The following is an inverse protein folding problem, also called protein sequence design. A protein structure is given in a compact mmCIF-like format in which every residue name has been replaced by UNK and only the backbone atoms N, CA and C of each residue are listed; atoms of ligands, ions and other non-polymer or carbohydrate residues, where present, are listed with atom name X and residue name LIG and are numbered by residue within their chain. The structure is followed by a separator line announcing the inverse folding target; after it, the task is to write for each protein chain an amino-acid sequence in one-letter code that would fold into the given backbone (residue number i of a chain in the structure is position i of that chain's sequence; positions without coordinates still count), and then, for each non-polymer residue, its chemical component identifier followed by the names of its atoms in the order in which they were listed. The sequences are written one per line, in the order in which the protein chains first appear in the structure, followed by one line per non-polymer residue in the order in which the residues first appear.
data_IF_191771542215
#
_entry.id   IF_191771542215
#
_cell.length_a   1.000
_cell.length_b   1.000
_cell.length_c   1.000
_cell.angle_alpha   90.00
_cell.angle_beta   90.00
_cell.angle_gamma   90.00
#
_symmetry.space_group_name_H-M   'P 1'
#
loop_
_entity.id
_entity.type
_entity.pdbx_description
1 polymer ?
#
# COMPACT_ATOMS: atom_id res chain seq x y z
N UNK A 1 17.45 13.17 -10.74
CA UNK A 1 17.24 13.02 -9.49
C UNK A 1 17.39 11.76 -7.91
N UNK A 2 18.01 10.77 -9.23
CA UNK A 2 18.36 9.26 -8.39
C UNK A 2 19.29 9.44 -7.67
N UNK A 3 21.02 9.91 -7.89
CA UNK A 3 22.23 9.81 -7.85
C UNK A 3 22.08 9.81 -6.13
N UNK A 4 21.93 11.15 -5.63
CA UNK A 4 21.34 11.26 -4.05
C UNK A 4 20.65 10.94 -3.63
N UNK A 5 19.75 9.78 -3.90
CA UNK A 5 19.09 8.64 -3.17
C UNK A 5 19.90 7.50 -3.07
N UNK A 6 20.82 7.20 -3.97
CA UNK A 6 21.29 5.68 -3.84
C UNK A 6 22.47 6.40 -3.24
N UNK A 7 23.48 7.38 -2.90
CA UNK A 7 24.49 7.57 -1.82
C UNK A 7 23.73 8.09 -0.90
N UNK A 8 22.98 8.27 -0.28
CA UNK A 8 21.92 8.29 0.88
C UNK A 8 22.24 6.88 1.61
N UNK A 9 20.78 5.97 0.74
CA UNK A 9 21.24 4.46 0.70
C UNK A 9 21.95 3.63 1.43
N UNK A 10 23.47 4.00 0.69
CA UNK A 10 24.71 3.12 0.75
C UNK A 10 24.99 3.47 2.20
N UNK A 11 25.43 5.08 2.03
CA UNK A 11 25.28 5.74 3.06
C UNK A 11 24.85 4.74 4.32
N UNK A 12 23.77 4.20 4.61
CA UNK A 12 22.71 4.41 5.66
C UNK A 12 23.61 2.37 5.72
N UNK A 13 23.35 1.80 4.62
CA UNK A 13 23.59 0.39 4.38
C UNK A 13 25.19 -0.09 4.93
N UNK A 14 26.49 1.27 4.87
CA UNK A 14 27.40 0.97 5.60
C UNK A 14 27.52 1.34 6.86
N UNK A 15 26.82 2.22 7.46
CA UNK A 15 26.20 2.28 9.31
C UNK A 15 25.73 1.30 9.39
N UNK A 16 24.66 0.46 9.07
CA UNK A 16 23.69 -0.63 9.64
C UNK A 16 24.44 -1.74 9.73
N UNK A 17 25.85 -1.77 8.39
CA UNK A 17 26.49 -3.14 9.06
C UNK A 17 27.82 -2.81 9.52
N UNK A 18 28.31 -1.71 10.23
CA UNK A 18 29.14 -1.53 11.10
C UNK A 18 28.76 -1.50 12.42
N UNK A 19 27.54 -1.18 12.86
CA UNK A 19 26.44 -1.63 14.16
C UNK A 19 26.39 -3.03 14.12
N UNK A 20 26.16 -3.76 13.21
CA UNK A 20 25.99 -5.26 13.47
C UNK A 20 27.18 -5.74 13.89
N UNK A 21 27.78 -5.36 13.03
CA UNK A 21 29.52 -5.90 13.85
C UNK A 21 30.14 -5.38 15.14
N UNK A 22 29.73 -4.09 15.47
CA UNK A 22 29.94 -3.84 16.40
C UNK A 22 29.03 -4.35 17.90
N UNK A 23 27.60 -4.40 17.54
CA UNK A 23 26.91 -5.35 18.44
C UNK A 23 27.62 -6.90 18.38
N UNK A 24 27.76 -7.66 17.55
CA UNK A 24 28.00 -8.93 17.39
C UNK A 24 29.55 -8.72 17.98
N UNK A 25 30.76 -7.98 18.09
CA UNK A 25 31.65 -8.33 18.61
C UNK A 25 31.49 -7.63 19.93
N UNK A 26 30.64 -6.79 20.32
CA UNK A 26 30.36 -6.53 21.93
C UNK A 26 29.59 -7.97 22.93
N UNK A 27 28.77 -8.48 21.98
CA UNK A 27 28.17 -9.50 22.17
C UNK A 27 29.01 -10.97 22.54
N UNK A 28 30.41 -11.20 21.58
CA UNK A 28 31.11 -11.57 22.13
C UNK A 28 31.98 -11.87 23.13
N UNK A 29 32.27 -10.53 23.05
CA UNK A 29 33.27 -10.15 24.23
C UNK A 29 32.85 -10.22 25.80
N UNK A 30 31.12 -10.06 25.78
CA UNK A 30 30.47 -9.87 27.02
C UNK A 30 30.13 -11.56 27.37
N UNK A 31 29.72 -12.15 26.22
CA UNK A 31 29.98 -13.66 26.64
C UNK A 31 31.20 -14.05 27.02
N UNK A 32 32.45 -13.55 26.70
CA UNK A 32 33.66 -14.34 27.27
C UNK A 32 34.00 -13.85 28.36
N UNK A 33 33.43 -12.31 28.46
CA UNK A 33 33.62 -11.81 29.99
C UNK A 33 32.88 -12.46 31.22
N UNK A 34 31.36 -12.69 30.93
CA UNK A 34 30.45 -12.80 31.35
C UNK A 34 29.87 -14.23 31.74
N UNK A 35 30.12 -15.21 30.75
CA UNK A 35 29.95 -16.14 30.71
C UNK A 35 28.01 -16.02 30.14
N UNK A 36 27.61 -17.35 30.11
CA UNK A 36 25.85 -17.21 29.98
C UNK A 36 25.25 -17.02 31.12
N UNK A 37 24.21 -16.02 30.88
CA UNK A 37 23.38 -15.45 32.11
C UNK A 37 22.14 -15.25 31.58
N UNK A 38 20.94 -14.45 32.50
CA UNK A 38 19.76 -14.31 32.48
C UNK A 38 20.03 -12.80 31.57
N UNK A 39 21.01 -11.92 31.04
CA UNK A 39 21.39 -10.92 30.16
C UNK A 39 21.19 -11.66 28.65
N UNK A 40 21.84 -12.93 28.52
CA UNK A 40 21.22 -13.32 26.89
C UNK A 40 19.64 -13.44 26.88
N UNK A 41 18.78 -13.40 27.61
CA UNK A 41 17.11 -12.98 27.38
C UNK A 41 17.10 -11.55 26.94
N UNK A 42 17.78 -10.39 27.23
CA UNK A 42 17.66 -9.19 27.14
C UNK A 42 18.34 -8.79 25.96
N UNK A 43 20.05 -9.22 25.43
CA UNK A 43 20.72 -9.14 24.01
C UNK A 43 20.89 -10.26 23.78
N UNK A 44 19.76 -10.73 22.96
CA UNK A 44 19.95 -12.29 21.75
C UNK A 44 20.82 -12.40 20.87
N UNK A 45 21.39 -13.35 20.12
CA UNK A 45 22.29 -13.16 19.34
C UNK A 45 21.57 -12.49 17.68
N UNK A 46 22.09 -11.72 17.40
CA UNK A 46 21.32 -10.87 16.03
C UNK A 46 21.55 -11.65 14.95
N UNK A 47 20.56 -12.43 14.74
CA UNK A 47 20.16 -12.89 13.69
C UNK A 47 20.03 -11.80 12.03
N UNK A 48 20.22 -12.51 11.02
CA UNK A 48 19.70 -11.41 9.76
C UNK A 48 18.39 -11.40 9.55
N UNK A 49 17.28 -11.79 9.90
CA UNK A 49 16.00 -12.03 10.42
C UNK A 49 15.64 -11.07 10.96
N UNK A 50 16.47 -10.66 12.34
CA UNK A 50 15.81 -9.67 13.14
C UNK A 50 16.21 -7.88 13.08
N UNK A 51 17.37 -8.10 11.90
CA UNK A 51 17.53 -6.34 11.36
C UNK A 51 16.49 -6.30 10.11
N UNK A 52 15.57 -5.73 10.65
CA UNK A 52 14.12 -5.11 9.89
C UNK A 52 13.95 -3.63 10.47
N UNK A 53 13.30 -3.16 9.65
CA UNK A 53 12.83 -1.70 10.14
C UNK A 53 11.13 -1.76 9.94
N UNK A 54 10.94 -1.30 11.64
CA UNK A 54 9.26 -1.69 11.95
C UNK A 54 8.31 -1.29 10.93
N UNK A 55 9.14 -0.07 10.15
CA UNK A 55 7.96 0.20 8.73
C UNK A 55 7.42 -0.03 7.64
N UNK A 56 8.15 -0.61 6.78
CA UNK A 56 7.90 -1.05 5.46
C UNK A 56 7.60 -2.26 5.47
N UNK A 57 8.25 -3.21 5.72
CA UNK A 57 7.53 -4.78 5.50
C UNK A 57 6.25 -5.51 6.50
N UNK A 58 6.28 -4.99 7.31
CA UNK A 58 5.03 -5.18 8.54
C UNK A 58 4.01 -4.90 7.87
N UNK A 59 4.31 -3.60 7.66
CA UNK A 59 2.98 -2.62 7.21
C UNK A 59 2.70 -3.28 5.77
N UNK A 60 3.27 -3.41 4.84
CA UNK A 60 3.00 -4.25 3.62
C UNK A 60 2.69 -5.87 3.69
N UNK A 61 2.77 -6.57 4.39
CA UNK A 61 2.86 -7.70 4.10
C UNK A 61 1.55 -7.73 5.40
N UNK A 62 1.00 -6.98 6.41
CA UNK A 62 -0.52 -6.74 6.86
C UNK A 62 -1.20 -5.99 5.87
N UNK A 63 -0.96 -4.96 5.21
CA UNK A 63 -1.84 -4.17 3.88
C UNK A 63 -1.98 -5.49 2.71
N UNK A 64 -0.78 -6.14 2.15
CA UNK A 64 -1.34 -7.32 1.66
C UNK A 64 -2.07 -8.77 2.09
N UNK A 65 -2.13 -8.59 3.36
CA UNK A 65 -3.04 -9.87 4.18
C UNK A 65 -4.89 -9.42 3.82
N UNK A 66 -4.83 -7.82 4.75
CA UNK A 66 -5.78 -7.08 3.98
C UNK A 66 -6.35 -7.38 2.70
N UNK A 67 -5.62 -7.05 2.02
CA UNK A 67 -6.12 -7.02 0.55
C UNK A 67 -6.59 -8.23 0.13
N UNK A 68 -5.92 -8.66 0.38
CA UNK A 68 -6.07 -10.73 0.17
C UNK A 68 -7.42 -10.92 0.50
N UNK A 69 -7.64 -10.71 2.24
CA UNK A 69 -8.85 -10.93 2.71
C UNK A 69 -10.15 -10.37 1.75
N UNK A 70 -9.86 -8.85 1.52
CA UNK A 70 -11.05 -8.09 0.99
C UNK A 70 -11.23 -8.60 -0.66
N UNK A 71 -10.70 -8.82 -1.47
CA UNK A 71 -10.71 -9.48 -2.44
C UNK A 71 -11.56 -11.08 -2.32
N UNK A 72 -11.20 -11.88 -1.62
CA UNK A 72 -11.71 -12.94 -1.20
C UNK A 72 -13.68 -12.71 -0.77
N UNK A 73 -13.85 -11.90 0.04
CA UNK A 73 -15.16 -10.93 0.50
C UNK A 73 -15.58 -10.60 -0.87
N UNK A 74 -15.02 -9.96 -1.44
CA UNK A 74 -15.19 -9.46 -2.98
C UNK A 74 -15.72 -11.17 -3.93
N UNK A 75 -15.41 -12.14 -3.61
CA UNK A 75 -15.64 -13.09 -4.57
C UNK A 75 -14.72 -13.34 -5.43
N UNK A 76 -13.61 -12.85 -5.21
CA UNK A 76 -12.16 -12.78 -6.46
C UNK A 76 -11.70 -13.96 -6.32
N UNK A 77 -11.47 -14.85 -7.67
CA UNK A 77 -10.46 -16.19 -7.24
C UNK A 77 -9.23 -16.33 -6.96
N UNK A 78 -8.92 -17.07 -6.17
CA UNK A 78 -7.25 -16.86 -4.88
C UNK A 78 -6.01 -16.53 -6.58
N UNK A 79 -6.36 -17.19 -7.17
CA UNK A 79 -5.41 -17.28 -8.71
C UNK A 79 -5.34 -16.20 -9.13
N UNK A 80 -6.42 -15.26 -9.38
CA UNK A 80 -6.19 -13.60 -10.11
C UNK A 80 -5.72 -12.93 -8.75
N UNK A 81 -6.21 -13.06 -7.33
CA UNK A 81 -5.49 -12.41 -6.45
C UNK A 81 -3.47 -12.71 -6.86
N UNK A 82 -3.44 -13.63 -6.61
CA UNK A 82 -1.83 -13.90 -6.79
C UNK A 82 -1.20 -13.44 -7.79
N UNK A 83 -1.90 -13.36 -8.79
CA UNK A 83 -2.01 -11.97 -10.30
C UNK A 83 -1.79 -10.72 -10.09
N UNK A 84 -2.33 -10.19 -9.56
CA UNK A 84 -2.58 -9.13 -8.80
C UNK A 84 -1.18 -8.95 -8.00
N UNK A 85 -0.92 -9.47 -7.04
CA UNK A 85 0.15 -9.01 -6.29
C UNK A 85 1.41 -8.97 -6.84
N UNK A 86 1.67 -10.14 -7.79
CA UNK A 86 2.50 -10.03 -8.91
C UNK A 86 3.05 -9.23 -9.62
N UNK A 87 2.27 -7.99 -9.98
CA UNK A 87 2.23 -7.30 -11.02
C UNK A 87 2.25 -6.14 -11.14
N UNK A 88 2.13 -5.38 -9.80
CA UNK A 88 2.57 -3.80 -10.10
C UNK A 88 2.77 -3.84 -7.90
N UNK A 89 3.69 -2.84 -7.79
CA UNK A 89 3.90 -1.42 -6.84
C UNK A 89 2.88 -0.68 -8.18
N UNK A 90 2.48 0.31 -7.05
CA UNK A 90 1.68 1.21 -7.17
C UNK A 90 0.11 0.99 -6.39
N UNK A 91 -0.60 1.38 -5.75
CA UNK A 91 -2.02 1.67 -5.81
C UNK A 91 -2.73 1.08 -5.48
N UNK A 92 -3.15 0.85 -3.94
CA UNK A 92 -4.02 0.04 -3.20
C UNK A 92 -4.61 0.88 -2.10
N UNK A 93 -5.77 0.70 -1.81
CA UNK A 93 -6.90 2.15 -0.94
C UNK A 93 -6.55 1.33 0.57
N UNK A 94 -6.89 1.68 1.04
CA UNK A 94 -6.81 1.38 3.14
C UNK A 94 -8.33 1.38 3.30
N UNK A 95 -8.22 0.62 3.85
CA UNK A 95 -9.63 0.15 4.97
C UNK A 95 -9.18 -0.28 6.49
N UNK A 96 -9.53 0.24 7.61
CA UNK A 96 -9.56 0.29 9.09
C UNK A 96 -9.32 -1.49 9.36
N UNK A 97 -8.22 -2.03 9.97
CA UNK A 97 -8.43 -3.06 10.67
C UNK A 97 -8.01 -2.65 12.09
N UNK A 98 -8.87 -3.02 13.35
CA UNK A 98 -8.11 -2.66 14.83
C UNK A 98 -6.36 -3.37 15.25
N UNK A 99 -6.29 -2.75 15.77
CA UNK A 99 -4.56 -3.13 15.95
C UNK A 99 -3.96 -4.27 17.21
N UNK A 100 -5.49 -4.61 17.81
CA UNK A 100 -5.19 -5.15 18.93
C UNK A 100 -5.82 -6.99 18.76
N UNK A 101 -5.87 -6.83 18.15
CA UNK A 101 -6.39 -8.62 17.57
C UNK A 101 -5.92 -9.55 17.48
N UNK A 102 -4.54 -9.23 16.71
CA UNK A 102 -3.71 -10.50 16.48
C UNK A 102 -2.54 -10.91 17.27
N UNK A 103 -2.95 -11.27 18.43
CA UNK A 103 -2.50 -12.17 19.60
C UNK A 103 -2.88 -13.55 18.85
N UNK A 104 -1.88 -14.30 18.28
CA UNK A 104 -2.04 -15.83 18.03
C UNK A 104 -0.21 -16.03 18.02
N UNK A 105 0.28 -16.90 18.56
CA UNK A 105 1.51 -17.20 18.80
C UNK A 105 1.99 -18.24 17.65
N UNK A 106 1.66 -18.25 16.27
CA UNK A 106 1.16 -19.55 14.85
C UNK A 106 2.02 -19.40 13.78
N UNK A 107 2.08 -18.38 13.36
CA UNK A 107 2.60 -17.49 11.95
C UNK A 107 3.07 -16.40 11.83
N UNK A 108 4.12 -15.99 11.38
CA UNK A 108 4.30 -14.82 10.66
C UNK A 108 4.43 -13.26 11.40
N UNK A 109 5.44 -12.62 11.39
CA UNK A 109 5.07 -11.34 11.69
C UNK A 109 4.88 -10.54 12.87
N UNK A 110 5.84 -11.30 14.07
CA UNK A 110 6.30 -10.26 15.16
C UNK A 110 7.65 -9.68 14.85
N UNK A 111 7.02 -8.23 14.98
CA UNK A 111 7.99 -7.17 15.00
C UNK A 111 9.58 -7.72 15.70
N UNK A 112 10.89 -7.46 14.99
CA UNK A 112 12.25 -8.26 15.51
C UNK A 112 12.21 -7.72 17.23
N UNK A 113 13.00 -8.88 18.00
CA UNK A 113 13.27 -8.73 19.15
C UNK A 113 13.98 -7.23 19.37
N UNK A 114 14.79 -6.61 19.09
CA UNK A 114 15.12 -5.44 18.21
C UNK A 114 14.19 -4.40 19.07
N UNK A 115 13.24 -4.30 18.79
CA UNK A 115 12.18 -3.34 18.80
C UNK A 115 11.01 -3.60 20.13
N UNK A 116 11.70 -4.61 20.74
CA UNK A 116 10.80 -4.93 22.21
C UNK A 116 11.98 -4.20 23.25
N UNK A 117 11.48 -3.05 23.97
CA UNK A 117 12.00 -2.48 24.91
C UNK A 117 11.74 -4.04 26.11
N UNK A 118 12.94 -4.29 26.80
CA UNK A 118 13.05 -5.62 27.96
C UNK A 118 12.85 -4.01 28.81
N UNK A 119 11.99 -3.78 29.75
CA UNK A 119 12.29 -3.10 31.22
C UNK A 119 12.86 -4.43 31.94
N UNK A 120 13.72 -3.47 32.71
CA UNK A 120 14.55 -3.91 33.83
C UNK A 120 13.24 -4.76 34.86
N UNK A 121 14.04 -6.23 35.30
CA UNK A 121 13.53 -6.42 36.16
C UNK A 121 13.97 -5.83 37.46
N UNK A 122 12.81 -5.57 38.07
CA UNK A 122 12.85 -4.79 39.79
C UNK A 122 13.64 -4.56 40.97
N UNK A 123 15.50 -4.88 39.99
CA UNK A 123 16.64 -5.06 41.16
C UNK A 123 17.27 -3.77 40.88
N UNK A 124 16.80 -2.78 41.85
CA UNK A 124 17.28 -1.53 42.67
C UNK A 124 18.56 -1.04 41.85
N UNK A 125 19.21 -1.02 40.43
CA UNK A 125 19.74 -0.33 40.79
C UNK A 125 19.50 1.01 39.05
N UNK A 126 19.70 2.08 39.44
CA UNK A 126 20.41 3.22 38.86
C UNK A 126 19.36 4.31 37.86
N UNK A 127 19.00 5.40 38.47
CA UNK A 127 18.07 6.72 37.49
C UNK A 127 18.33 6.94 36.19
N UNK A 128 19.75 6.45 35.65
CA UNK A 128 20.36 7.01 34.38
C UNK A 128 19.96 5.79 33.45
N UNK A 129 19.28 4.63 33.97
CA UNK A 129 18.88 3.36 33.10
C UNK A 129 17.22 3.98 32.87
N UNK A 130 16.89 4.47 33.83
CA UNK A 130 15.01 5.36 33.44
C UNK A 130 15.26 6.10 32.37
N UNK A 131 16.00 7.02 32.80
CA UNK A 131 16.54 8.39 31.42
C UNK A 131 16.53 7.86 30.11
N UNK A 132 17.40 6.55 30.09
CA UNK A 132 17.76 5.95 28.75
C UNK A 132 16.75 5.03 27.71
N UNK A 133 16.40 4.75 28.25
CA UNK A 133 15.00 3.74 28.68
C UNK A 133 13.56 4.55 28.21
N UNK A 134 12.79 5.69 29.21
CA UNK A 134 12.86 6.53 28.46
C UNK A 134 12.64 7.45 27.31
N UNK A 135 14.25 7.57 26.97
CA UNK A 135 14.98 8.38 25.46
C UNK A 135 14.21 7.19 24.27
N UNK A 136 14.39 6.00 24.65
CA UNK A 136 13.67 4.83 23.58
C UNK A 136 12.61 4.60 23.16
N UNK A 137 12.27 5.22 24.47
CA UNK A 137 10.55 4.98 23.94
C UNK A 137 9.90 6.09 23.31
N UNK A 138 10.06 7.03 23.81
CA UNK A 138 9.90 8.88 22.93
C UNK A 138 10.00 8.45 21.83
N UNK A 139 11.42 7.84 21.18
CA UNK A 139 11.83 7.78 19.85
C UNK A 139 10.92 6.50 19.03
N UNK A 140 10.83 5.64 19.53
CA UNK A 140 9.68 4.24 18.80
C UNK A 140 8.69 5.09 18.52
N UNK A 141 7.58 5.61 19.74
CA UNK A 141 6.31 6.24 20.02
C UNK A 141 6.68 7.47 19.05
N UNK A 142 7.01 8.05 18.41
CA UNK A 142 7.80 9.16 17.31
C UNK A 142 7.84 8.34 15.91
N UNK A 143 8.26 7.33 15.79
CA UNK A 143 8.47 6.54 14.70
C UNK A 143 6.77 6.02 14.17
N UNK A 144 6.21 5.63 15.25
CA UNK A 144 5.04 5.02 15.03
C UNK A 144 3.88 6.22 14.53
N UNK A 145 4.19 7.24 15.44
CA UNK A 145 3.17 8.23 14.96
C UNK A 145 3.30 8.43 13.74
N UNK A 146 4.31 8.91 12.87
CA UNK A 146 4.88 9.50 11.84
C UNK A 146 4.43 8.35 10.76
N UNK A 147 4.54 6.96 11.11
CA UNK A 147 3.78 6.06 10.07
C UNK A 147 2.21 5.90 10.10
N UNK A 148 1.64 6.32 11.75
CA UNK A 148 0.34 6.37 11.65
C UNK A 148 -0.50 7.92 10.24
N UNK A 149 0.15 8.73 10.59
CA UNK A 149 0.13 9.46 9.96
C UNK A 149 0.36 9.40 8.70
N UNK A 150 1.21 8.89 7.81
CA UNK A 150 1.32 8.26 6.57
C UNK A 150 0.50 7.32 6.32
N UNK A 151 0.11 6.45 7.20
CA UNK A 151 -1.03 5.80 7.21
C UNK A 151 -2.63 6.46 6.63
N UNK A 152 -2.81 7.22 7.55
CA UNK A 152 -3.98 8.16 7.53
C UNK A 152 -3.96 9.14 6.47
N UNK A 153 -2.62 9.84 5.79
CA UNK A 153 -2.49 10.62 4.75
C UNK A 153 -2.83 9.67 3.83
N UNK A 154 -2.57 8.63 3.51
CA UNK A 154 -2.50 7.80 2.20
C UNK A 154 -4.41 7.29 2.80
N UNK A 155 -4.99 6.68 3.64
CA UNK A 155 -6.60 6.23 4.03
C UNK A 155 -7.14 7.60 3.29
N UNK A 156 -7.17 9.07 3.49
CA UNK A 156 -7.62 10.30 3.26
C UNK A 156 -7.55 10.39 1.71
N UNK A 157 -6.50 10.00 0.81
CA UNK A 157 -6.22 10.30 -0.29
C UNK A 157 -6.82 9.04 -0.93
N UNK A 158 -6.97 7.64 -0.57
CA UNK A 158 -7.40 7.04 -1.62
C UNK A 158 -8.78 7.20 -1.22
N UNK A 159 -9.51 7.98 -0.31
CA UNK A 159 -11.05 8.31 -0.37
C UNK A 159 -11.41 9.59 -1.92
N UNK A 160 -10.26 10.33 -1.96
CA UNK A 160 -10.14 11.35 -3.10
C UNK A 160 -9.84 10.67 -3.99
N UNK A 161 -8.96 9.59 -4.63
CA UNK A 161 -9.00 8.94 -5.81
C UNK A 161 -10.14 8.22 -5.84
N UNK A 162 -11.27 7.41 -5.26
CA UNK A 162 -12.12 7.06 -5.18
C UNK A 162 -13.81 7.52 -5.82
N UNK A 163 -13.31 9.21 -5.00
CA UNK A 163 -14.58 10.14 -5.72
C UNK A 163 -14.10 10.47 -7.06
N UNK A 164 -12.65 10.44 -7.41
CA UNK A 164 -11.87 10.99 -8.94
C UNK A 164 -12.46 9.78 -9.54
N UNK A 165 -11.93 8.86 -9.78
CA UNK A 165 -12.54 7.81 -10.20
C UNK A 165 -14.37 8.02 -10.37
N UNK A 166 -15.01 7.86 -9.54
CA UNK A 166 -16.12 7.85 -10.35
C UNK A 166 -16.75 9.35 -11.08
N UNK A 167 -16.14 10.33 -10.74
CA UNK A 167 -16.25 11.28 -11.77
C UNK A 167 -16.03 11.21 -13.01
N UNK A 168 -14.52 10.72 -13.34
CA UNK A 168 -13.78 10.44 -14.23
C UNK A 168 -14.96 9.20 -15.28
N UNK A 169 -15.20 8.37 -14.45
CA UNK A 169 -16.36 7.19 -14.81
C UNK A 169 -17.44 8.32 -15.45
N UNK A 170 -18.22 8.79 -14.49
CA UNK A 170 -19.49 9.32 -15.09
C UNK A 170 -19.17 10.63 -16.26
N UNK A 171 -17.99 10.99 -16.16
CA UNK A 171 -17.49 12.30 -17.66
C UNK A 171 -17.03 11.20 -18.50
N UNK A 172 -16.53 10.53 -18.38
CA UNK A 172 -15.89 8.88 -19.59
C UNK A 172 -17.47 8.56 -20.70
N UNK A 173 -18.93 8.37 -19.95
CA UNK A 173 -19.71 8.02 -20.39
C UNK A 173 -20.90 9.35 -21.10
N UNK A 174 -20.52 10.18 -20.16
CA UNK A 174 -21.28 11.45 -21.36
C UNK A 174 -19.98 11.97 -22.16
N UNK A 175 -19.17 11.79 -22.12
CA UNK A 175 -18.35 12.11 -23.47
C UNK A 175 -18.67 11.16 -24.62
N UNK A 176 -18.63 9.88 -24.03
CA UNK A 176 -19.45 8.58 -25.05
C UNK A 176 -20.87 9.04 -25.68
N UNK A 177 -21.81 9.97 -25.10
CA UNK A 177 -23.25 10.10 -25.37
C UNK A 177 -22.86 11.35 -26.29
N UNK A 178 -22.20 12.44 -25.49
CA UNK A 178 -21.81 12.96 -26.42
C UNK A 178 -21.16 12.71 -28.23
N UNK A 179 -20.23 12.06 -27.98
CA UNK A 179 -19.54 11.63 -29.43
C UNK A 179 -20.56 10.98 -30.17
N UNK A 180 -21.48 10.11 -29.73
CA UNK A 180 -22.22 9.29 -30.42
C UNK A 180 -23.67 10.46 -31.32
N UNK A 181 -23.86 11.80 -30.82
CA UNK A 181 -24.43 12.34 -31.21
C UNK A 181 -23.97 13.54 -31.94
N UNK A 182 -22.62 13.79 -31.67
CA UNK A 182 -21.29 14.80 -32.97
C UNK A 182 -21.63 13.59 -34.01
N UNK A 183 -21.02 12.28 -34.18
CA UNK A 183 -21.39 11.42 -34.99
C UNK A 183 -22.30 11.50 -35.98
N UNK A 184 -23.81 11.72 -34.95
CA UNK A 184 -24.93 11.48 -36.14
C UNK A 184 -24.94 13.30 -36.57
N UNK A 185 -24.39 14.34 -36.39
CA UNK A 185 -24.32 15.75 -36.72
C UNK A 185 -23.83 15.29 -38.28
N UNK A 186 -22.14 14.53 -37.85
CA UNK A 186 -21.58 14.89 -39.28
C UNK A 186 -22.26 14.37 -40.48
N UNK A 187 -23.44 13.62 -40.00
CA UNK A 187 -24.43 13.14 -41.27
C UNK A 187 -24.85 14.33 -42.33
N UNK A 188 -24.73 14.89 -43.06
CA UNK A 188 -25.04 15.93 -44.31
C UNK A 188 -24.30 17.51 -43.51
N UNK A 189 -23.33 17.59 -42.67
CA UNK A 189 -22.86 18.90 -42.65
C UNK A 189 -21.52 18.80 -43.89
N UNK A 190 -21.59 18.38 -44.46
CA UNK A 190 -20.46 18.42 -45.99
C UNK A 190 -21.32 18.36 -46.98
N UNK A 191 -22.69 19.04 -47.12
CA UNK A 191 -23.45 19.21 -48.05
C UNK A 191 -22.18 19.87 -49.20
N UNK A 192 -22.14 19.75 -50.21
CA UNK A 192 -21.13 20.07 -51.28
C UNK A 192 -20.01 19.37 -51.71
N UNK A 193 -20.14 17.90 -50.97
CA UNK A 193 -18.96 17.00 -51.39
C UNK A 193 -19.10 15.91 -52.11
N UNK A 194 -17.74 15.16 -52.73
CA UNK A 194 -18.09 13.74 -53.70
C UNK A 194 -19.12 13.11 -52.95
N UNK A 195 -19.73 12.55 -53.88
CA UNK A 195 -20.63 11.56 -53.89
C UNK A 195 -21.02 10.29 -52.98
N UNK A 196 -19.23 9.50 -53.48
CA UNK A 196 -18.37 8.62 -52.21
C UNK A 196 -18.28 8.94 -51.04
N UNK A 197 -17.94 10.02 -50.79
CA UNK A 197 -18.07 10.41 -49.54
C UNK A 197 -19.18 10.69 -48.79
N UNK A 198 -19.82 11.07 -49.36
CA UNK A 198 -21.34 11.08 -48.85
C UNK A 198 -21.95 9.75 -48.23
N UNK A 199 -21.70 8.91 -49.32
CA UNK A 199 -22.09 7.79 -49.14
C UNK A 199 -21.27 6.74 -47.90
N UNK A 200 -20.06 7.13 -47.82
CA UNK A 200 -19.21 6.84 -46.92
C UNK A 200 -19.42 7.46 -45.09
N UNK A 201 -19.98 8.67 -45.41
CA UNK A 201 -20.28 9.49 -43.97
C UNK A 201 -22.13 8.82 -43.39
N UNK A 202 -22.99 8.53 -44.69
CA UNK A 202 -23.82 8.11 -44.04
C UNK A 202 -23.86 6.37 -43.84
N UNK A 203 -22.65 5.69 -44.00
CA UNK A 203 -22.77 4.17 -43.78
C UNK A 203 -21.82 4.19 -42.24
N UNK A 204 -20.58 4.96 -42.21
CA UNK A 204 -19.56 4.87 -41.21
C UNK A 204 -20.29 5.75 -39.66
N UNK A 205 -20.68 6.72 -40.23
CA UNK A 205 -21.60 7.36 -38.98
C UNK A 205 -22.03 6.64 -38.16
N UNK A 206 -23.10 6.56 -38.66
CA UNK A 206 -24.06 5.90 -37.59
C UNK A 206 -23.48 4.88 -36.87
N UNK A 207 -22.27 4.09 -37.65
CA UNK A 207 -21.83 2.88 -36.96
C UNK A 207 -21.03 3.33 -35.81
N UNK A 208 -20.26 4.30 -36.35
CA UNK A 208 -19.83 5.04 -35.19
C UNK A 208 -19.97 5.15 -33.74
N UNK A 209 -21.30 6.23 -34.11
CA UNK A 209 -22.18 6.44 -32.83
C UNK A 209 -22.58 5.54 -32.24
N UNK A 210 -23.15 4.28 -32.43
CA UNK A 210 -24.14 3.13 -32.01
C UNK A 210 -23.04 2.70 -31.02
N UNK A 211 -21.69 2.42 -31.59
CA UNK A 211 -20.56 1.95 -31.05
C UNK A 211 -20.17 2.89 -29.41
N UNK A 212 -20.39 4.31 -29.89
CA UNK A 212 -20.02 4.84 -28.94
C UNK A 212 -20.90 4.99 -27.77
N UNK A 213 -22.34 5.05 -27.72
CA UNK A 213 -23.87 4.48 -27.29
C UNK A 213 -23.93 3.47 -26.95
N UNK A 214 -23.10 2.01 -27.04
CA UNK A 214 -22.92 1.01 -26.45
C UNK A 214 -21.92 0.93 -25.63
N UNK A 215 -20.88 1.67 -25.47
CA UNK A 215 -19.85 1.82 -24.93
C UNK A 215 -20.72 2.91 -22.89
N UNK A 216 -20.98 4.16 -23.83
CA UNK A 216 -21.92 4.60 -22.68
C UNK A 216 -22.95 3.47 -22.21
N UNK A 217 -23.52 2.86 -22.65
CA UNK A 217 -24.99 2.37 -22.10
C UNK A 217 -23.98 1.13 -21.10
N UNK A 218 -23.22 -0.09 -21.47
CA UNK A 218 -22.66 -0.83 -20.95
C UNK A 218 -21.39 -0.74 -19.48
N UNK A 219 -20.52 0.81 -19.69
CA UNK A 219 -20.17 1.39 -18.17
C UNK A 219 -21.12 2.00 -17.52
N UNK A 220 -22.45 2.14 -18.12
CA UNK A 220 -23.53 2.90 -17.10
C UNK A 220 -23.97 1.67 -16.20
N UNK A 221 -24.29 0.67 -16.43
CA UNK A 221 -24.75 -0.26 -15.92
C UNK A 221 -23.25 -0.67 -15.01
N UNK A 222 -22.69 -1.08 -15.45
CA UNK A 222 -21.34 -1.44 -15.09
C UNK A 222 -21.61 -0.49 -13.56
N UNK A 223 -21.15 0.40 -13.61
CA UNK A 223 -21.26 1.28 -12.43
C UNK A 223 -22.36 1.78 -11.28
N UNK A 224 -23.30 1.39 -12.13
CA UNK A 224 -24.61 1.24 -11.49
C UNK A 224 -24.80 0.17 -10.58
N UNK A 225 -24.44 -1.01 -11.49
CA UNK A 225 -24.01 -2.18 -10.25
C UNK A 225 -23.26 -2.23 -9.50
N UNK A 226 -22.18 -1.51 -9.58
CA UNK A 226 -21.32 -1.11 -8.31
C UNK A 226 -21.91 -0.36 -7.09
N UNK A 227 -22.44 0.54 -7.55
CA UNK A 227 -22.87 1.72 -6.81
C UNK A 227 -24.48 1.12 -5.82
N UNK A 228 -25.20 0.07 -6.84
CA UNK A 228 -26.13 -0.62 -5.92
C UNK A 228 -25.34 -1.42 -4.96
N UNK A 229 -23.82 -2.65 -4.87
CA UNK A 229 -23.69 -3.26 -4.36
C UNK A 229 -23.15 -2.24 -2.77
N UNK A 230 -22.33 -1.06 -3.70
CA UNK A 230 -22.00 -0.15 -2.32
C UNK A 230 -22.93 0.43 -1.19
N UNK A 231 -23.84 0.28 -1.60
CA UNK A 231 -25.34 0.93 -0.81
C UNK A 231 -25.65 -0.56 0.23
N UNK A 232 -25.67 -1.84 -0.38
CA UNK A 232 -25.94 -2.69 0.68
C UNK A 232 -24.91 -3.05 1.32
N UNK A 233 -23.96 -2.70 1.56
CA UNK A 233 -22.89 -2.80 2.84
C UNK A 233 -22.94 -2.03 3.85
#
# INVERSE_FOLDING_TARGET
MYTKLNTLHSQLDIKLKSTIQTYDTAWAALLELKGSGDWEKVLQVLRKEDVRAIGEQVMKDHEEEGFQTAQKQAGVDSKDIEHMLRGKSATLPTILADPMASLNPGKRDTISWIWYIFGPQEDDTDKALEDIEGASKKEIEASLHVEWLKARARACRSKEEVQLVEEEMCRAIEFCRWRSKWWQEQIGMHNGSETWLEEGLKAYAPEQGSAESFCAYTWYNRLHLIHQHAKAI
#
